data_IF_574623337295
#
_entry.id   IF_574623337295
#
_cell.length_a   1.000
_cell.length_b   1.000
_cell.length_c   1.000
_cell.angle_alpha   90.00
_cell.angle_beta   90.00
_cell.angle_gamma   90.00
#
_symmetry.space_group_name_H-M   'P 1'
#
loop_
_entity.id
_entity.type
_entity.pdbx_description
1 polymer ?
#
# COMPACT_ATOMS: atom_id res chain seq x y z
N UNK A 1 23.59 13.18 -3.53
CA UNK A 1 23.44 13.07 -2.13
C UNK A 1 22.21 13.80 -2.09
N UNK A 2 21.58 13.62 -1.75
CA UNK A 2 20.61 14.37 -1.62
C UNK A 2 19.18 13.11 -1.28
N UNK A 3 18.20 13.09 -0.64
CA UNK A 3 16.84 12.16 -0.48
C UNK A 3 16.77 11.50 -2.58
N UNK A 4 16.82 10.56 -1.98
CA UNK A 4 16.24 9.39 -2.84
C UNK A 4 14.76 8.63 -2.56
N UNK A 5 14.27 8.92 -3.51
CA UNK A 5 12.25 8.89 -2.91
C UNK A 5 11.95 7.05 -3.35
N UNK A 6 13.21 6.60 -3.58
CA UNK A 6 12.96 5.17 -4.39
C UNK A 6 13.86 4.12 -2.75
N UNK A 7 14.55 4.96 -2.47
CA UNK A 7 15.11 4.85 -0.80
C UNK A 7 14.28 4.50 0.63
N UNK A 8 13.16 4.84 0.35
CA UNK A 8 11.95 5.27 1.69
C UNK A 8 10.57 4.80 1.17
N UNK A 9 9.61 4.88 2.22
CA UNK A 9 8.26 4.73 1.83
C UNK A 9 7.89 6.09 2.47
N UNK A 10 6.71 6.35 1.91
CA UNK A 10 6.18 7.38 2.60
C UNK A 10 5.30 7.33 3.34
N UNK A 11 5.04 7.74 4.12
CA UNK A 11 4.68 8.30 5.69
C UNK A 11 4.78 6.65 6.33
N UNK A 12 5.97 6.05 6.15
CA UNK A 12 6.44 5.02 6.92
C UNK A 12 6.72 5.35 8.50
N UNK A 13 7.21 6.26 8.92
CA UNK A 13 7.33 6.34 10.63
C UNK A 13 5.94 6.91 10.80
N UNK A 14 5.55 7.21 10.44
CA UNK A 14 3.82 7.36 10.81
C UNK A 14 3.00 6.08 11.10
N UNK A 15 3.30 5.14 9.76
CA UNK A 15 2.34 4.00 10.21
C UNK A 15 3.12 3.11 10.37
N UNK A 16 4.28 2.50 10.78
CA UNK A 16 5.28 1.69 11.18
C UNK A 16 4.17 0.93 12.62
N UNK A 17 3.38 2.12 13.21
CA UNK A 17 3.12 0.83 15.12
C UNK A 17 1.95 0.48 14.72
N UNK A 18 0.90 1.34 13.87
CA UNK A 18 -0.34 0.09 13.54
C UNK A 18 -0.06 -0.63 12.66
N UNK A 19 0.85 -0.95 11.62
CA UNK A 19 1.29 -1.91 10.99
C UNK A 19 2.06 -3.06 11.88
N UNK A 20 2.86 -2.43 13.20
CA UNK A 20 3.26 -3.70 13.89
C UNK A 20 1.38 -4.37 14.54
N UNK A 21 0.90 -3.59 15.01
CA UNK A 21 -0.30 -4.06 15.59
C UNK A 21 -1.24 -5.07 15.02
N UNK A 22 -1.25 -4.17 13.39
CA UNK A 22 -2.07 -4.84 12.48
C UNK A 22 -1.87 -6.58 11.77
N UNK A 23 -0.24 -6.64 11.93
CA UNK A 23 0.55 -7.13 10.84
C UNK A 23 0.35 -6.71 9.47
N UNK A 24 0.14 -5.67 8.99
CA UNK A 24 -0.69 -5.35 7.43
C UNK A 24 0.15 -4.01 7.49
N UNK A 25 0.40 -4.09 6.06
CA UNK A 25 0.85 -2.83 5.77
C UNK A 25 -0.02 -2.39 3.99
N UNK A 26 -0.44 -1.15 3.96
CA UNK A 26 -1.13 -1.13 2.58
C UNK A 26 -0.54 -0.13 1.79
N UNK A 27 -0.09 -0.73 0.75
CA UNK A 27 0.67 0.12 0.01
C UNK A 27 0.17 0.49 -1.14
N UNK A 28 -0.01 1.84 -1.66
CA UNK A 28 -0.16 2.13 -2.24
C UNK A 28 1.11 3.23 -3.35
N UNK A 29 1.06 4.01 -4.40
CA UNK A 29 1.71 4.34 -5.08
C UNK A 29 2.11 5.80 -5.01
N UNK A 30 1.37 6.78 -4.14
CA UNK A 30 1.59 8.74 -4.06
C UNK A 30 1.14 8.59 -2.44
N UNK A 31 1.46 9.72 -2.45
CA UNK A 31 0.81 10.33 -0.73
C UNK A 31 -0.49 10.82 -0.76
N UNK A 32 -0.88 11.77 -1.98
CA UNK A 32 -2.72 11.48 -2.07
C UNK A 32 -3.29 9.97 -1.67
N UNK A 33 -3.10 8.97 -2.57
CA UNK A 33 -3.54 8.17 -2.18
C UNK A 33 -3.61 7.49 -0.06
N UNK A 34 -1.87 8.03 0.03
CA UNK A 34 -1.35 7.66 1.38
C UNK A 34 -2.62 8.52 2.21
N UNK A 35 -2.95 10.31 2.35
CA UNK A 35 -4.25 10.83 2.73
C UNK A 35 -5.77 9.94 2.65
N UNK A 36 -6.11 9.67 1.52
CA UNK A 36 -6.97 9.60 1.39
C UNK A 36 -7.15 8.04 1.95
N UNK A 37 -6.45 7.07 2.11
CA UNK A 37 -6.55 5.91 2.82
C UNK A 37 -6.94 6.26 4.88
N UNK A 38 -6.01 7.64 4.90
CA UNK A 38 -6.39 8.17 6.35
C UNK A 38 -7.51 8.69 6.93
N UNK A 39 -7.69 9.39 6.01
CA UNK A 39 -9.10 9.90 6.14
C UNK A 39 -10.15 8.75 6.35
N UNK A 40 -9.97 7.60 5.51
CA UNK A 40 -10.87 6.74 5.46
C UNK A 40 -10.58 5.86 7.18
N UNK A 41 -9.79 6.38 7.59
CA UNK A 41 -9.21 5.43 8.86
C UNK A 41 -8.47 4.26 8.58
N UNK A 42 -7.47 4.49 8.22
CA UNK A 42 -6.47 3.75 7.53
C UNK A 42 -4.79 4.36 7.58
N UNK A 43 -4.52 3.71 9.33
CA UNK A 43 -3.38 4.76 8.86
C UNK A 43 -2.10 4.30 8.92
N UNK A 44 -2.03 3.06 8.60
CA UNK A 44 -1.17 1.74 8.41
C UNK A 44 -0.51 1.85 6.59
N UNK A 45 -0.54 2.75 5.96
CA UNK A 45 -0.72 3.14 4.73
C UNK A 45 0.80 3.91 4.14
N UNK A 46 1.55 3.20 3.92
CA UNK A 46 2.55 4.23 2.58
C UNK A 46 2.62 3.98 1.25
N UNK A 47 3.05 4.83 1.02
CA UNK A 47 3.46 5.19 -0.40
C UNK A 47 4.72 4.86 -1.27
N UNK A 48 4.43 4.20 -2.36
CA UNK A 48 5.90 3.58 -2.94
C UNK A 48 6.94 4.79 -3.84
N UNK A 49 6.14 5.93 -3.90
CA UNK A 49 6.78 6.67 -4.65
C UNK A 49 6.99 6.50 -6.42
N UNK A 50 6.22 5.33 -6.41
CA UNK A 50 6.24 4.93 -8.06
C UNK A 50 5.40 3.22 -8.48
N UNK A 51 5.64 3.19 -9.25
CA UNK A 51 5.11 1.47 -9.47
C UNK A 51 5.37 0.36 -9.10
N UNK A 52 6.35 0.30 -8.44
CA UNK A 52 7.33 -1.33 -8.37
C UNK A 52 7.61 -0.76 -6.68
N UNK A 53 8.36 -2.09 -6.05
CA UNK A 53 8.88 -2.00 -5.08
C UNK A 53 10.30 -1.80 -4.95
N UNK A 54 11.20 -1.08 -4.74
CA UNK A 54 12.73 -0.93 -4.56
C UNK A 54 13.53 -2.16 -3.82
N UNK A 55 14.47 -2.48 -3.74
CA UNK A 55 15.16 -3.21 -2.80
C UNK A 55 15.20 -2.80 -1.51
N UNK A 56 15.47 -1.38 -1.44
CA UNK A 56 15.64 -0.86 -0.21
C UNK A 56 14.08 -0.79 0.19
N UNK A 57 13.34 -0.09 -0.05
CA UNK A 57 11.98 -0.60 0.32
C UNK A 57 10.89 -1.69 0.51
N UNK A 58 11.77 -2.86 -0.46
CA UNK A 58 11.50 -4.65 0.22
C UNK A 58 12.37 -4.53 1.97
N UNK A 59 13.70 -4.00 1.80
CA UNK A 59 14.18 -3.97 2.97
C UNK A 59 13.50 -3.39 4.13
N UNK A 60 12.95 -2.78 3.91
CA UNK A 60 12.30 -1.52 5.00
C UNK A 60 10.66 -2.45 4.93
N UNK A 61 10.39 -3.42 4.41
CA UNK A 61 9.21 -4.04 4.87
C UNK A 61 9.52 -5.32 5.46
N UNK A 62 10.36 -5.96 4.97
CA UNK A 62 10.75 -6.82 5.88
C UNK A 62 11.20 -6.86 7.44
N UNK A 63 11.98 -5.49 7.29
CA UNK A 63 12.69 -5.12 8.83
C UNK A 63 11.33 -4.64 10.33
N UNK A 64 9.90 -4.47 9.24
CA UNK A 64 9.11 -3.81 10.01
C UNK A 64 8.25 -5.13 10.42
N UNK A 65 8.24 -6.37 10.18
CA UNK A 65 8.11 -7.45 10.89
C UNK A 65 6.42 -7.54 10.45
N UNK A 66 5.72 -7.01 9.56
CA UNK A 66 4.85 -7.56 8.84
C UNK A 66 4.71 -8.27 8.04
N UNK A 67 3.37 -8.86 7.91
CA UNK A 67 3.35 -10.78 7.45
C UNK A 67 2.18 -10.05 5.56
N UNK A 68 1.53 -9.27 6.14
CA UNK A 68 0.50 -9.19 4.69
C UNK A 68 1.02 -7.55 4.11
N UNK A 69 0.77 -7.71 3.17
CA UNK A 69 0.85 -6.65 2.42
C UNK A 69 -0.63 -6.02 1.44
N UNK A 70 -1.67 -5.30 1.57
CA UNK A 70 -2.29 -5.28 0.92
C UNK A 70 -2.23 -4.10 -0.42
N UNK A 71 -2.35 -4.62 -1.36
CA UNK A 71 -1.72 -3.62 -2.26
C UNK A 71 -2.86 -3.02 -3.35
N UNK A 72 -3.00 -1.69 -3.40
CA UNK A 72 -3.57 -0.53 -4.08
C UNK A 72 -2.97 -0.03 -5.25
N UNK A 73 -3.00 -0.35 -6.66
CA UNK A 73 -2.28 0.29 -7.65
C UNK A 73 -3.81 0.82 -8.89
N UNK A 74 -3.10 1.69 -9.04
CA UNK A 74 -3.84 1.93 -10.34
C UNK A 74 -4.74 0.79 -10.90
N UNK A 75 -6.04 1.52 -11.42
CA UNK A 75 -6.68 0.18 -12.57
C UNK A 75 -6.62 0.75 -13.86
N UNK A 76 -5.06 0.43 -14.32
CA UNK A 76 -4.87 1.12 -15.59
C UNK A 76 -3.57 0.18 -16.02
N UNK A 77 -3.44 0.23 -17.26
CA UNK A 77 -2.70 -0.96 -18.04
C UNK A 77 -0.91 -1.03 -16.59
N UNK A 78 -0.63 0.14 -16.54
CA UNK A 78 0.75 0.52 -15.41
C UNK A 78 0.59 -0.26 -14.34
N UNK A 79 -0.42 0.01 -13.57
CA UNK A 79 -1.59 -0.60 -12.54
C UNK A 79 -1.17 -2.18 -12.59
N UNK A 80 -1.75 -2.35 -13.41
CA UNK A 80 -1.82 -3.82 -13.46
C UNK A 80 -0.20 -4.56 -14.30
N UNK A 81 0.42 -3.67 -14.89
CA UNK A 81 1.96 -4.44 -14.45
C UNK A 81 2.57 -4.68 -13.30
N UNK A 82 2.46 -3.11 -12.56
CA UNK A 82 2.94 -3.53 -11.33
C UNK A 82 2.35 -4.41 -10.10
N UNK A 83 1.12 -4.42 -10.55
CA UNK A 83 0.94 -5.96 -9.63
C UNK A 83 1.67 -7.27 -9.49
N UNK A 84 1.67 -7.60 -11.09
CA UNK A 84 2.42 -8.43 -11.65
C UNK A 84 3.68 -8.96 -11.29
N UNK A 85 4.06 -7.22 -11.23
CA UNK A 85 5.88 -7.09 -10.51
C UNK A 85 5.91 -7.36 -9.30
N UNK A 86 4.78 -6.81 -8.64
CA UNK A 86 4.95 -6.92 -6.91
C UNK A 86 5.01 -8.44 -6.81
N UNK A 87 3.28 -9.47 -7.51
CA UNK A 87 3.13 -10.40 -7.67
C UNK A 87 4.42 -11.15 -6.81
N UNK A 88 5.73 -10.97 -8.10
CA UNK A 88 6.73 -12.10 -8.56
C UNK A 88 7.67 -11.75 -7.53
N UNK A 89 8.25 -10.15 -7.24
CA UNK A 89 9.54 -10.49 -6.87
C UNK A 89 8.68 -10.75 -4.84
N UNK A 90 7.49 -10.38 -4.50
CA UNK A 90 6.88 -10.55 -2.64
C UNK A 90 6.11 -11.17 -2.58
N UNK A 91 5.76 -12.44 -3.42
CA UNK A 91 4.94 -13.79 -2.79
C UNK A 91 5.47 -14.28 -1.79
N UNK A 92 6.86 -14.35 -1.95
CA UNK A 92 7.16 -15.74 -0.85
C UNK A 92 7.57 -15.11 0.13
N UNK A 93 7.78 -13.80 0.39
CA UNK A 93 7.44 -12.85 1.50
C UNK A 93 6.73 -12.44 2.24
N UNK A 94 5.75 -11.94 1.76
CA UNK A 94 4.09 -11.40 2.36
C UNK A 94 3.40 -11.91 1.68
N UNK A 95 1.96 -12.40 2.32
CA UNK A 95 0.97 -12.37 1.85
C UNK A 95 0.21 -11.34 1.58
N UNK A 96 -0.34 -11.77 -0.09
CA UNK A 96 -0.21 -10.36 -0.88
C UNK A 96 -1.95 -10.13 -0.86
N UNK A 97 -2.44 -9.28 -0.92
CA UNK A 97 -4.24 -8.97 -1.18
C UNK A 97 -3.97 -7.88 -2.27
N UNK A 98 -5.02 -8.22 -3.07
CA UNK A 98 -5.02 -6.89 -4.09
C UNK A 98 -6.53 -6.51 -4.30
N UNK A 99 -6.74 -5.73 -4.07
CA UNK A 99 -8.27 -5.61 -3.32
C UNK A 99 -8.95 -4.83 -4.90
N UNK A 100 -10.16 -5.07 -5.33
CA UNK A 100 -10.59 -4.86 -6.27
C UNK A 100 -11.12 -3.40 -6.74
N UNK A 101 -10.81 -2.27 -7.39
CA UNK A 101 -11.66 -1.15 -7.56
C UNK A 101 -12.08 -0.69 -8.95
N UNK A 102 -13.87 -0.12 -8.50
CA UNK A 102 -14.28 0.47 -9.85
C UNK A 102 -13.82 1.48 -10.92
N UNK A 103 -13.06 2.20 -9.61
CA UNK A 103 -12.27 3.89 -9.78
C UNK A 103 -10.98 3.18 -10.99
N UNK A 104 -10.65 4.42 -11.49
CA UNK A 104 -9.31 4.00 -12.02
C UNK A 104 -8.07 4.29 -10.71
N UNK A 105 -8.44 5.24 -9.54
CA UNK A 105 -7.71 5.21 -8.88
C UNK A 105 -8.30 5.44 -7.60
N UNK A 106 -6.98 5.42 -6.15
CA UNK A 106 -7.95 6.03 -5.26
C UNK A 106 -8.34 7.28 -4.88
N UNK A 107 -7.72 8.03 -5.65
CA UNK A 107 -7.92 9.80 -5.52
C UNK A 107 -9.32 9.67 -6.16
N UNK A 108 -9.93 9.09 -6.90
CA UNK A 108 -11.66 9.19 -7.40
C UNK A 108 -12.48 8.82 -7.23
N UNK A 109 -12.29 8.10 -5.57
CA UNK A 109 -13.40 7.64 -4.96
C UNK A 109 -13.62 8.06 -4.04
N UNK A 110 -15.36 8.59 -3.55
CA UNK A 110 -15.47 8.94 -2.19
C UNK A 110 -15.37 7.84 -1.04
N UNK A 111 -15.12 8.17 0.20
CA UNK A 111 -14.77 7.83 1.43
C UNK A 111 -15.72 6.60 1.46
N UNK A 112 -17.06 6.81 1.64
CA UNK A 112 -18.03 5.83 1.60
C UNK A 112 -17.79 4.65 0.42
N UNK A 113 -17.33 4.90 -0.26
CA UNK A 113 -16.96 4.00 -1.17
C UNK A 113 -15.94 3.06 -1.43
N UNK A 114 -14.94 4.15 -1.06
CA UNK A 114 -13.41 3.01 -0.59
C UNK A 114 -13.84 2.25 0.69
N UNK A 115 -14.65 2.78 1.95
CA UNK A 115 -14.85 1.64 2.89
C UNK A 115 -15.86 0.71 2.32
N UNK A 116 -16.62 0.87 1.48
CA UNK A 116 -17.75 -0.30 1.44
C UNK A 116 -17.13 -1.28 0.36
N UNK A 117 -16.58 -1.08 -0.59
CA UNK A 117 -15.84 -1.85 -2.04
C UNK A 117 -14.43 -2.44 -1.10
N UNK A 118 -13.86 -1.51 -0.61
CA UNK A 118 -12.43 -2.16 0.03
C UNK A 118 -12.25 -2.64 1.19
N UNK A 119 -12.44 -1.38 2.57
CA UNK A 119 -12.31 -1.78 3.53
C UNK A 119 -12.88 -2.61 4.21
N UNK A 120 -14.32 -2.75 4.07
CA UNK A 120 -14.96 -3.19 4.84
C UNK A 120 -14.46 -5.17 5.02
N UNK A 121 -14.36 -5.12 3.65
CA UNK A 121 -13.65 -6.48 3.74
C UNK A 121 -11.93 -6.52 4.36
N UNK A 122 -12.17 -6.08 4.90
CA UNK A 122 -10.41 -6.03 5.62
C UNK A 122 -10.32 -5.57 6.79
N UNK A 123 -11.44 -5.69 7.51
CA UNK A 123 -11.42 -5.00 8.73
C UNK A 123 -10.30 -5.87 9.74
N UNK A 124 -9.36 -5.54 10.50
CA UNK A 124 -8.44 -6.08 11.30
C UNK A 124 -7.14 -6.13 10.80
N UNK A 125 -7.71 -5.03 9.36
CA UNK A 125 -5.79 -4.96 8.85
C UNK A 125 -5.60 -3.71 9.00
N UNK A 126 -6.49 -2.70 9.53
CA UNK A 126 -6.19 -1.16 9.56
C UNK A 126 -6.44 -1.09 11.03
#
# INVERSE_FOLDING_TARGET
EGFKKRDYLYNYDNAIEKAQETKCIFLVEGQGDVWKLYEAGVKNAVGLFGKDISKKQRSLLLKSGVTKLIVLTDNDQAGRESKIKIKRDMSRLFKLVFPSMHTKDLGNMFIDKLKEEILDDLKGCF
#
